data_IF_585190061413
#
_entry.id   IF_585190061413
#
_cell.length_a   1.000
_cell.length_b   1.000
_cell.length_c   1.000
_cell.angle_alpha   90.00
_cell.angle_beta   90.00
_cell.angle_gamma   90.00
#
_symmetry.space_group_name_H-M   'P 1'
#
loop_
_entity.id
_entity.type
_entity.pdbx_description
1 polymer ?
#
# COMPACT_ATOMS: atom_id res chain seq x y z
N UNK A 1 -26.34 -41.60 24.19
CA UNK A 1 -26.69 -41.93 25.46
C UNK A 1 -27.05 -40.91 26.49
N UNK A 2 -26.93 -39.30 26.33
CA UNK A 2 -27.43 -37.91 26.69
C UNK A 2 -29.19 -37.73 26.22
N UNK A 3 -29.54 -37.91 24.80
CA UNK A 3 -30.98 -38.13 24.21
C UNK A 3 -31.54 -38.82 24.60
N UNK A 4 -30.90 -40.16 24.63
CA UNK A 4 -31.96 -41.39 25.20
C UNK A 4 -32.57 -40.94 26.38
N UNK A 5 -32.27 -40.05 27.61
CA UNK A 5 -32.50 -39.72 28.61
C UNK A 5 -33.93 -39.21 29.07
N UNK A 6 -33.34 -37.90 27.82
CA UNK A 6 -34.20 -36.96 27.75
C UNK A 6 -35.64 -37.12 26.89
N UNK A 7 -35.49 -38.25 25.98
CA UNK A 7 -36.61 -38.74 25.30
C UNK A 7 -37.69 -39.87 26.26
N UNK A 8 -37.11 -40.50 27.13
CA UNK A 8 -37.33 -41.58 27.91
C UNK A 8 -38.27 -40.26 29.15
N UNK A 9 -37.91 -38.83 29.55
CA UNK A 9 -38.04 -38.23 29.89
C UNK A 9 -39.60 -37.38 29.41
N UNK A 10 -39.32 -37.15 28.46
CA UNK A 10 -40.53 -36.52 28.02
C UNK A 10 -41.16 -36.96 26.39
N UNK A 11 -42.24 -37.09 26.13
CA UNK A 11 -43.06 -37.38 25.11
C UNK A 11 -43.69 -36.20 24.39
N UNK A 12 -42.92 -35.49 24.39
CA UNK A 12 -42.80 -34.32 23.26
C UNK A 12 -41.63 -34.23 21.44
N UNK A 13 -42.64 -34.62 20.62
CA UNK A 13 -41.71 -34.68 19.51
C UNK A 13 -40.81 -33.79 19.06
N UNK A 14 -41.17 -32.45 19.22
CA UNK A 14 -40.63 -30.79 20.04
C UNK A 14 -38.74 -31.55 19.99
N UNK A 15 -38.50 -32.32 21.25
CA UNK A 15 -36.81 -32.68 21.16
C UNK A 15 -36.42 -33.38 20.23
N UNK A 16 -36.74 -33.57 19.17
CA UNK A 16 -36.23 -34.37 18.08
C UNK A 16 -35.39 -33.50 17.21
N UNK A 17 -36.72 -32.51 17.07
CA UNK A 17 -35.88 -31.21 16.06
C UNK A 17 -34.83 -30.59 16.74
N UNK A 18 -35.05 -30.24 18.70
CA UNK A 18 -33.54 -29.66 19.28
C UNK A 18 -32.59 -30.75 18.58
N UNK A 19 -32.64 -32.24 19.04
CA UNK A 19 -31.59 -33.11 18.75
C UNK A 19 -30.91 -32.84 17.32
N UNK A 20 -31.84 -32.81 16.10
CA UNK A 20 -31.43 -32.40 14.95
C UNK A 20 -30.37 -31.27 14.89
N UNK A 21 -31.14 -30.14 15.21
CA UNK A 21 -30.04 -28.68 15.42
C UNK A 21 -28.95 -28.47 16.37
N UNK A 22 -28.90 -29.73 16.86
CA UNK A 22 -27.71 -30.12 17.97
C UNK A 22 -26.24 -30.62 16.78
N UNK A 23 -26.68 -31.65 16.13
CA UNK A 23 -26.17 -32.69 15.03
C UNK A 23 -25.57 -31.47 14.30
N UNK A 24 -26.75 -30.23 13.65
CA UNK A 24 -26.44 -29.33 12.83
C UNK A 24 -24.48 -28.82 13.26
N UNK A 25 -25.23 -28.09 14.21
CA UNK A 25 -23.84 -27.48 15.23
C UNK A 25 -22.73 -28.07 15.45
N UNK A 26 -22.83 -29.29 15.69
CA UNK A 26 -21.20 -30.07 15.54
C UNK A 26 -20.86 -29.91 14.47
N UNK A 27 -21.67 -30.03 13.17
CA UNK A 27 -21.20 -29.91 11.92
C UNK A 27 -20.63 -28.85 11.41
N UNK A 28 -20.77 -27.59 12.06
CA UNK A 28 -20.63 -26.32 12.00
C UNK A 28 -19.07 -26.20 12.34
N UNK A 29 -18.65 -27.08 14.23
CA UNK A 29 -17.66 -26.92 14.34
C UNK A 29 -16.59 -27.39 14.13
N UNK A 30 -17.07 -28.59 13.45
CA UNK A 30 -15.93 -29.12 12.63
C UNK A 30 -15.55 -28.75 11.46
N UNK A 31 -16.68 -27.93 10.31
CA UNK A 31 -16.32 -27.33 9.73
C UNK A 31 -15.23 -25.73 9.33
N UNK A 32 -15.66 -25.39 10.59
CA UNK A 32 -14.89 -24.12 11.30
C UNK A 32 -13.89 -24.47 11.40
N UNK A 33 -13.04 -25.74 11.98
CA UNK A 33 -12.03 -26.76 12.55
C UNK A 33 -11.00 -26.81 11.38
N UNK A 34 -12.25 -27.07 10.19
CA UNK A 34 -11.31 -27.26 9.08
C UNK A 34 -10.97 -26.19 8.35
N UNK A 35 -11.83 -24.59 8.30
CA UNK A 35 -11.33 -23.55 8.07
C UNK A 35 -10.39 -22.80 8.46
N UNK A 36 -10.28 -23.51 9.85
CA UNK A 36 -8.83 -22.40 10.70
C UNK A 36 -7.46 -23.19 10.32
N UNK A 37 -7.51 -24.45 9.92
CA UNK A 37 -6.44 -25.40 9.24
C UNK A 37 -6.08 -24.52 7.75
N UNK A 38 -7.21 -24.24 7.19
CA UNK A 38 -6.86 -23.32 5.70
C UNK A 38 -6.48 -21.96 5.85
N UNK A 39 -7.33 -21.22 6.54
CA UNK A 39 -6.57 -19.67 6.72
C UNK A 39 -4.72 -20.11 7.60
N UNK A 40 -4.60 -20.80 8.30
CA UNK A 40 -3.70 -20.80 8.91
C UNK A 40 -2.58 -21.21 7.98
N UNK A 41 -2.49 -22.29 7.01
CA UNK A 41 -2.18 -22.48 5.54
C UNK A 41 -2.09 -21.09 4.74
N UNK A 42 -3.02 -20.58 4.08
CA UNK A 42 -2.60 -19.52 3.87
C UNK A 42 -1.97 -17.78 4.45
N UNK A 43 -1.95 -18.31 5.45
CA UNK A 43 -1.47 -16.56 6.07
C UNK A 43 -0.03 -16.75 5.79
N UNK A 44 0.28 -18.76 6.89
CA UNK A 44 1.85 -18.95 6.24
C UNK A 44 2.41 -18.40 4.65
N UNK A 45 1.46 -18.78 3.28
CA UNK A 45 2.08 -18.56 2.26
C UNK A 45 1.88 -17.30 1.91
N UNK A 46 0.96 -16.74 2.12
CA UNK A 46 1.16 -14.95 2.02
C UNK A 46 2.40 -14.65 2.20
N UNK A 47 2.37 -14.57 3.42
CA UNK A 47 3.93 -14.10 4.36
C UNK A 47 5.22 -14.43 3.52
N UNK A 48 4.92 -15.76 3.12
CA UNK A 48 6.31 -16.52 2.28
C UNK A 48 6.38 -15.30 0.75
N UNK A 49 5.38 -15.60 0.00
CA UNK A 49 5.13 -16.03 -1.13
C UNK A 49 5.24 -14.41 -2.10
N UNK A 50 4.69 -13.59 -1.09
CA UNK A 50 4.36 -11.99 -1.97
C UNK A 50 3.18 -11.98 -3.08
N UNK A 51 3.02 -13.02 -3.52
CA UNK A 51 2.11 -13.28 -4.63
C UNK A 51 0.76 -12.50 -4.38
N UNK A 52 0.27 -11.63 -5.04
CA UNK A 52 -1.01 -11.10 -5.38
C UNK A 52 -2.21 -12.37 -5.47
N UNK A 53 -1.59 -13.24 -6.37
CA UNK A 53 -2.81 -14.52 -6.43
C UNK A 53 -3.53 -15.03 -5.18
N UNK A 54 -2.77 -15.20 -4.50
CA UNK A 54 -3.17 -15.54 -3.04
C UNK A 54 -4.30 -14.70 -2.22
N UNK A 55 -4.05 -13.45 -2.40
CA UNK A 55 -4.87 -12.19 -1.82
C UNK A 55 -6.35 -12.71 -2.23
N UNK A 56 -6.14 -13.52 -3.73
CA UNK A 56 -7.79 -13.53 -4.37
C UNK A 56 -7.97 -14.74 -3.22
N UNK A 57 -7.74 -15.51 -3.06
CA UNK A 57 -7.92 -16.59 -2.07
C UNK A 57 -8.37 -16.13 -0.74
N UNK A 58 -7.66 -15.59 -0.07
CA UNK A 58 -8.62 -14.48 1.07
C UNK A 58 -9.25 -14.14 0.82
N UNK A 59 -9.82 -13.28 0.07
CA UNK A 59 -10.94 -12.58 -0.26
C UNK A 59 -11.74 -13.39 -0.48
N UNK A 60 -11.73 -14.77 -1.10
CA UNK A 60 -12.94 -15.67 -1.38
C UNK A 60 -12.91 -16.60 0.08
N UNK A 61 -12.34 -16.31 0.90
CA UNK A 61 -12.53 -17.09 2.22
C UNK A 61 -13.08 -16.17 2.77
N UNK A 62 -13.12 -14.47 2.83
CA UNK A 62 -14.06 -13.81 3.68
C UNK A 62 -15.06 -13.41 2.82
N UNK A 63 -15.29 -13.79 1.49
CA UNK A 63 -17.25 -13.89 1.41
C UNK A 63 -17.78 -14.79 1.53
N UNK A 64 -16.74 -16.44 1.84
CA UNK A 64 -17.67 -17.56 2.43
C UNK A 64 -17.40 -17.51 4.24
N UNK A 65 -16.79 -16.87 4.86
CA UNK A 65 -17.19 -15.91 6.55
C UNK A 65 -18.56 -14.80 6.28
N UNK A 66 -18.62 -13.88 5.46
CA UNK A 66 -19.80 -12.84 5.19
C UNK A 66 -21.05 -14.15 5.55
N UNK A 67 -20.95 -14.72 4.10
CA UNK A 67 -22.11 -15.88 3.86
C UNK A 67 -22.54 -16.81 5.50
N UNK A 68 -21.38 -17.15 5.82
CA UNK A 68 -21.93 -17.92 7.28
C UNK A 68 -22.56 -16.86 8.22
N UNK A 69 -22.09 -15.45 8.57
CA UNK A 69 -22.62 -14.76 9.18
C UNK A 69 -24.28 -14.73 8.98
N UNK A 70 -24.99 -15.00 7.73
CA UNK A 70 -26.28 -14.93 7.75
C UNK A 70 -26.48 -16.36 7.55
N UNK A 71 -26.51 -17.62 7.39
CA UNK A 71 -26.18 -18.72 7.50
C UNK A 71 -26.36 -18.62 9.11
N UNK A 72 -25.60 -18.65 9.74
CA UNK A 72 -25.74 -19.21 11.58
C UNK A 72 -26.97 -17.60 11.87
N UNK A 73 -27.11 -17.14 11.07
CA UNK A 73 -28.22 -15.76 12.13
C UNK A 73 -29.87 -16.78 11.83
N UNK A 74 -29.83 -17.19 10.70
CA UNK A 74 -31.19 -17.99 10.21
C UNK A 74 -30.96 -19.49 11.24
N UNK A 75 -29.89 -19.94 11.44
CA UNK A 75 -29.67 -21.19 12.52
C UNK A 75 -30.28 -20.69 13.64
N UNK A 76 -30.02 -19.57 13.83
CA UNK A 76 -30.21 -18.72 15.51
C UNK A 76 -31.95 -18.56 15.06
N UNK A 77 -31.94 -17.96 14.41
CA UNK A 77 -34.25 -17.97 14.15
C UNK A 77 -34.51 -19.26 14.00
N UNK A 78 -34.17 -20.61 13.72
CA UNK A 78 -34.90 -21.45 13.87
C UNK A 78 -35.10 -22.18 14.86
N UNK A 79 -33.75 -22.31 15.72
CA UNK A 79 -33.51 -22.46 17.00
C UNK A 79 -34.84 -21.99 18.19
N UNK A 80 -35.35 -20.16 17.87
CA UNK A 80 -36.13 -19.42 18.36
C UNK A 80 -37.25 -19.90 18.16
N UNK A 81 -37.92 -19.84 16.76
CA UNK A 81 -38.95 -20.38 16.40
C UNK A 81 -39.52 -21.53 16.88
N UNK A 82 -38.48 -23.25 17.65
CA UNK A 82 -38.78 -24.08 17.92
C UNK A 82 -38.88 -24.37 19.41
N UNK A 83 -38.35 -23.05 19.86
CA UNK A 83 -38.56 -22.62 21.70
C UNK A 83 -39.40 -21.95 21.65
N UNK A 84 -40.10 -21.39 20.50
CA UNK A 84 -41.77 -20.58 20.70
C UNK A 84 -42.70 -20.96 20.17
N UNK A 85 -42.77 -21.81 19.23
CA UNK A 85 -43.53 -22.63 18.88
C UNK A 85 -44.06 -24.51 19.52
N UNK A 86 -45.00 -24.14 21.15
CA UNK A 86 -45.14 -25.11 21.30
C UNK A 86 -45.87 -26.44 20.50
N UNK A 87 -45.65 -27.49 20.65
CA UNK A 87 -46.86 -28.34 20.02
C UNK A 87 -48.41 -28.68 20.13
N UNK A 88 -48.78 -28.40 19.29
CA UNK A 88 -50.87 -27.98 19.15
C UNK A 88 -51.10 -30.06 19.84
N UNK A 89 -50.26 -30.66 19.67
CA UNK A 89 -50.81 -31.92 20.11
C UNK A 89 -51.23 -32.27 21.08
N UNK A 90 -50.22 -31.68 21.98
CA UNK A 90 -50.59 -31.85 23.35
C UNK A 90 -51.75 -31.32 24.37
N UNK A 91 -52.70 -30.65 23.57
CA UNK A 91 -54.11 -30.10 24.25
C UNK A 91 -55.07 -30.43 24.25
N UNK A 92 -54.99 -31.65 23.51
CA UNK A 92 -56.36 -32.37 23.01
C UNK A 92 -57.34 -33.30 23.43
N UNK A 93 -56.55 -33.45 24.71
CA UNK A 93 -57.16 -35.28 25.17
C UNK A 93 -58.13 -34.78 26.38
N UNK A 94 -59.13 -35.86 26.38
CA UNK A 94 -60.41 -35.73 27.38
C UNK A 94 -59.78 -36.45 29.01
N UNK A 95 -58.51 -35.92 29.41
CA UNK A 95 -58.23 -36.36 30.58
C UNK A 95 -59.32 -36.50 31.82
N UNK A 96 -59.09 -36.89 33.29
CA UNK A 96 -59.58 -37.03 34.69
C UNK A 96 -58.84 -35.51 35.10
N UNK A 97 -59.40 -35.44 36.57
CA UNK A 97 -58.78 -34.27 37.25
C UNK A 97 -57.44 -35.38 37.42
N UNK A 98 -57.06 -36.11 38.10
CA UNK A 98 -56.12 -36.74 38.32
C UNK A 98 -54.83 -36.39 36.99
N UNK A 99 -55.30 -37.38 35.96
CA UNK A 99 -54.95 -37.20 35.05
C UNK A 99 -53.90 -35.78 34.31
N UNK A 100 -54.97 -34.59 34.65
CA UNK A 100 -54.79 -33.15 34.53
C UNK A 100 -54.19 -32.87 35.21
N UNK A 101 -53.66 -33.32 36.52
CA UNK A 101 -52.23 -32.21 37.15
C UNK A 101 -51.08 -33.18 37.00
N UNK A 102 -50.75 -34.35 36.98
CA UNK A 102 -49.81 -35.44 36.78
C UNK A 102 -49.45 -34.50 34.71
N UNK A 103 -50.08 -34.48 34.16
CA UNK A 103 -50.07 -34.01 32.61
C UNK A 103 -49.52 -32.47 32.54
N UNK A 104 -49.95 -31.76 33.65
CA UNK A 104 -49.47 -30.15 33.74
C UNK A 104 -48.12 -30.25 34.07
N UNK A 105 -47.74 -30.76 35.19
CA UNK A 105 -46.51 -31.23 35.84
C UNK A 105 -45.41 -31.97 34.90
N UNK A 106 -45.64 -32.58 34.17
CA UNK A 106 -45.18 -33.19 33.06
C UNK A 106 -44.64 -31.83 31.90
N UNK A 107 -45.77 -31.21 31.44
CA UNK A 107 -45.68 -30.33 30.70
C UNK A 107 -44.89 -29.02 30.92
N UNK A 108 -44.55 -29.03 31.95
CA UNK A 108 -43.62 -27.51 32.91
C UNK A 108 -42.47 -28.11 33.13
N UNK A 109 -42.23 -29.43 33.35
CA UNK A 109 -40.80 -30.45 33.55
C UNK A 109 -40.33 -30.11 31.75
N UNK A 110 -41.27 -30.62 30.83
CA UNK A 110 -40.48 -30.70 29.49
C UNK A 110 -40.20 -29.11 29.05
N UNK A 111 -41.03 -28.42 29.46
CA UNK A 111 -40.78 -26.53 28.97
C UNK A 111 -39.85 -26.43 29.31
N UNK A 112 -39.38 -26.53 30.70
CA UNK A 112 -38.20 -26.03 32.11
C UNK A 112 -37.03 -26.68 30.87
N UNK A 113 -37.10 -27.98 30.47
CA UNK A 113 -36.34 -28.38 29.71
C UNK A 113 -35.86 -28.17 28.15
N UNK A 114 -37.18 -27.78 27.57
CA UNK A 114 -37.07 -27.32 26.03
C UNK A 114 -36.33 -25.61 26.39
N UNK A 115 -36.12 -25.05 27.00
CA UNK A 115 -36.22 -23.70 27.58
C UNK A 115 -34.46 -23.61 27.85
N UNK A 116 -34.26 -25.04 28.49
CA UNK A 116 -32.77 -25.26 29.02
C UNK A 116 -32.07 -25.74 27.72
N UNK A 117 -31.87 -26.64 26.93
CA UNK A 117 -31.95 -26.74 25.78
C UNK A 117 -31.33 -26.02 24.82
N UNK A 118 -32.74 -24.92 24.54
CA UNK A 118 -32.32 -24.09 23.73
C UNK A 118 -31.87 -22.98 24.17
N UNK A 119 -31.69 -22.65 25.54
CA UNK A 119 -31.26 -21.67 25.83
C UNK A 119 -29.38 -22.08 25.71
N UNK A 120 -28.90 -23.44 25.88
CA UNK A 120 -27.28 -23.84 25.75
C UNK A 120 -27.37 -23.72 23.82
N UNK A 121 -28.25 -24.15 23.53
CA UNK A 121 -27.54 -24.31 21.90
C UNK A 121 -27.79 -22.58 21.20
N UNK A 122 -28.65 -22.06 21.86
CA UNK A 122 -28.28 -20.15 21.32
C UNK A 122 -27.01 -20.04 21.95
N UNK A 123 -26.35 -20.18 23.07
CA UNK A 123 -25.65 -19.94 24.00
C UNK A 123 -23.95 -20.51 22.49
N UNK A 124 -24.58 -21.57 22.35
CA UNK A 124 -23.44 -22.10 21.98
C UNK A 124 -23.32 -21.85 19.97
N UNK A 125 -24.37 -21.31 19.08
CA UNK A 125 -24.48 -20.88 18.24
C UNK A 125 -24.18 -19.33 18.41
N UNK A 126 -23.98 -18.48 19.49
CA UNK A 126 -23.45 -17.29 19.95
C UNK A 126 -21.62 -17.31 19.32
N UNK A 127 -21.52 -18.29 20.35
CA UNK A 127 -19.81 -18.85 20.10
C UNK A 127 -19.23 -19.01 18.89
N UNK A 128 -20.15 -19.72 18.36
CA UNK A 128 -19.82 -19.95 16.81
C UNK A 128 -19.43 -18.64 15.99
N UNK A 129 -20.61 -17.72 15.99
CA UNK A 129 -20.60 -16.49 15.53
C UNK A 129 -19.53 -15.57 16.45
N UNK A 130 -19.20 -15.78 17.42
CA UNK A 130 -17.85 -15.01 17.69
C UNK A 130 -16.67 -15.45 16.93
N UNK A 131 -16.62 -16.86 16.95
CA UNK A 131 -15.55 -17.55 15.89
C UNK A 131 -14.93 -17.15 15.10
N UNK A 132 -16.58 -17.03 13.91
CA UNK A 132 -16.59 -16.68 13.04
C UNK A 132 -15.75 -15.24 12.75
N UNK A 133 -16.32 -14.07 13.41
CA UNK A 133 -15.85 -12.59 13.62
C UNK A 133 -14.30 -13.29 14.06
N UNK A 134 -13.92 -13.40 14.87
CA UNK A 134 -12.66 -13.74 15.10
C UNK A 134 -11.53 -14.09 13.47
N UNK A 135 -12.08 -15.13 13.17
CA UNK A 135 -11.43 -15.24 11.89
C UNK A 135 -11.73 -14.46 10.50
N UNK A 136 -12.96 -13.63 10.37
CA UNK A 136 -12.77 -12.19 9.79
C UNK A 136 -11.76 -10.79 10.18
N UNK A 137 -12.01 -10.92 11.04
CA UNK A 137 -10.42 -10.11 11.87
C UNK A 137 -9.46 -10.16 11.66
N UNK A 138 -8.72 -11.77 11.87
CA UNK A 138 -7.96 -12.06 11.32
C UNK A 138 -7.45 -12.28 10.19
N UNK A 139 -7.93 -12.75 9.18
CA UNK A 139 -7.88 -12.57 7.50
C UNK A 139 -7.88 -11.52 6.88
N UNK A 140 -8.64 -10.36 7.77
CA UNK A 140 -8.69 -9.13 7.48
C UNK A 140 -6.83 -8.10 7.84
N UNK A 141 -6.40 -8.29 8.87
CA UNK A 141 -5.27 -8.12 9.37
C UNK A 141 -4.04 -9.13 8.33
N UNK A 142 -3.87 -10.10 8.21
CA UNK A 142 -3.14 -11.00 7.14
C UNK A 142 -3.50 -10.22 5.92
N UNK A 143 -4.71 -9.87 5.34
CA UNK A 143 -4.61 -9.33 3.81
C UNK A 143 -4.09 -7.48 3.85
N UNK A 144 -4.09 -6.50 4.96
CA UNK A 144 -4.03 -5.85 5.01
C UNK A 144 -2.12 -5.85 5.00
N UNK A 145 -1.39 -6.84 5.72
CA UNK A 145 0.04 -7.01 6.01
C UNK A 145 0.53 -7.67 4.64
N UNK A 146 -0.58 -8.88 3.63
CA UNK A 146 0.26 -8.80 2.26
C UNK A 146 0.17 -7.85 1.21
N UNK A 147 -0.87 -6.79 1.52
CA UNK A 147 -0.95 -5.34 0.82
C UNK A 147 0.19 -4.64 0.61
N UNK A 148 0.55 -4.72 2.05
CA UNK A 148 1.83 -3.91 2.55
C UNK A 148 2.94 -4.32 1.99
N UNK A 149 2.69 -5.24 2.29
CA UNK A 149 4.17 -6.22 1.76
C UNK A 149 4.67 -5.99 0.15
N UNK A 150 3.62 -6.53 -0.26
CA UNK A 150 3.81 -6.28 -1.99
C UNK A 150 3.85 -4.54 -2.40
N UNK A 151 3.09 -3.58 -1.69
CA UNK A 151 3.57 -2.30 -1.79
C UNK A 151 5.12 -1.76 -1.64
N UNK A 152 5.58 -2.44 0.13
CA UNK A 152 6.82 -2.38 -0.02
C UNK A 152 7.64 -2.47 -1.01
N UNK A 153 7.42 -4.03 -1.58
CA UNK A 153 8.74 -4.62 -2.69
C UNK A 153 8.64 -3.81 -4.12
N UNK A 154 7.26 -3.19 -4.49
CA UNK A 154 6.98 -2.69 -6.09
C UNK A 154 7.92 -1.08 -4.97
N UNK A 155 7.52 -0.42 -3.70
CA UNK A 155 8.57 0.52 -3.49
C UNK A 155 10.14 0.53 -3.86
N UNK A 156 10.47 -0.64 -3.45
CA UNK A 156 12.41 -1.34 -3.68
C UNK A 156 12.31 -1.17 -4.84
N UNK A 157 11.77 -1.95 -5.92
CA UNK A 157 11.74 -2.25 -7.24
C UNK A 157 11.93 -0.70 -7.49
N UNK A 158 10.57 -0.06 -8.03
CA UNK A 158 10.81 1.42 -8.45
C UNK A 158 12.33 2.47 -7.93
N UNK A 159 13.09 2.01 -6.31
CA UNK A 159 13.83 2.82 -5.87
C UNK A 159 15.07 2.69 -6.83
N UNK A 160 15.22 1.01 -6.94
CA UNK A 160 16.39 0.54 -7.69
C UNK A 160 15.85 0.98 -9.12
N UNK A 161 15.12 1.36 -9.79
CA UNK A 161 15.03 1.47 -11.43
C UNK A 161 15.08 2.87 -11.14
N UNK A 162 14.54 3.88 -10.36
CA UNK A 162 15.17 5.40 -10.14
C UNK A 162 16.32 5.35 -9.98
N UNK A 163 16.98 5.02 -9.16
CA UNK A 163 18.57 4.89 -8.93
C UNK A 163 19.59 4.35 -10.17
N UNK A 164 18.90 3.48 -11.03
CA UNK A 164 19.31 2.92 -12.44
C UNK A 164 19.41 4.28 -13.03
N UNK A 165 18.01 4.68 -13.61
CA UNK A 165 18.04 6.09 -14.04
C UNK A 165 18.45 7.08 -14.13
N UNK A 166 18.85 8.01 -12.89
CA UNK A 166 19.89 8.16 -12.33
C UNK A 166 21.40 8.31 -12.65
N UNK A 167 21.59 7.33 -12.52
CA UNK A 167 23.32 6.70 -13.14
C UNK A 167 23.18 6.95 -14.64
N UNK A 168 22.09 6.52 -15.32
CA UNK A 168 21.70 6.41 -17.04
C UNK A 168 21.76 7.99 -17.29
N UNK A 169 21.08 8.59 -16.19
CA UNK A 169 20.74 9.93 -16.70
C UNK A 169 22.36 10.61 -16.60
N UNK A 170 23.17 10.39 -15.56
CA UNK A 170 25.04 10.96 -15.51
C UNK A 170 25.59 10.40 -16.69
N UNK A 171 25.24 9.68 -17.36
CA UNK A 171 26.19 8.82 -18.40
C UNK A 171 25.80 9.94 -19.19
N UNK A 172 24.26 9.68 -19.56
CA UNK A 172 23.71 10.74 -20.63
C UNK A 172 24.46 12.41 -21.10
N UNK A 173 24.12 12.77 -19.66
CA UNK A 173 24.91 14.29 -19.13
C UNK A 173 26.61 14.77 -19.64
N UNK A 174 27.47 13.29 -19.38
CA UNK A 174 28.55 13.23 -19.89
C UNK A 174 28.70 12.96 -21.19
N UNK A 175 27.83 12.54 -21.95
CA UNK A 175 27.96 11.90 -23.28
C UNK A 175 27.54 13.88 -24.15
N UNK A 176 26.57 14.19 -23.52
CA UNK A 176 26.31 15.49 -23.97
C UNK A 176 26.92 16.62 -23.76
N UNK A 177 28.08 16.31 -22.54
CA UNK A 177 28.82 17.55 -22.40
C UNK A 177 30.18 17.60 -23.61
N UNK A 178 30.50 15.79 -23.68
CA UNK A 178 31.48 15.51 -24.55
C UNK A 178 31.25 15.97 -25.89
N UNK A 179 29.99 15.65 -26.71
CA UNK A 179 29.87 16.35 -27.90
C UNK A 179 29.22 17.61 -28.19
N UNK A 180 28.94 18.28 -26.71
CA UNK A 180 28.99 19.97 -26.71
C UNK A 180 30.45 20.47 -27.09
N UNK A 181 31.26 20.35 -26.29
CA UNK A 181 32.47 20.54 -26.75
C UNK A 181 33.41 20.12 -28.03
N UNK A 182 32.61 18.95 -28.65
CA UNK A 182 33.66 18.23 -29.82
C UNK A 182 33.14 19.28 -31.24
N UNK A 183 31.24 19.70 -31.02
CA UNK A 183 30.37 19.64 -31.68
C UNK A 183 31.11 21.45 -32.75
N UNK A 184 31.27 22.28 -32.32
CA UNK A 184 31.87 23.19 -32.60
C UNK A 184 33.43 23.38 -32.96
N UNK A 185 34.03 22.13 -33.16
CA UNK A 185 35.47 22.28 -33.45
C UNK A 185 35.34 21.28 -34.57
N UNK A 186 34.19 20.18 -34.39
CA UNK A 186 34.14 19.44 -35.60
C UNK A 186 33.58 20.64 -37.01
N UNK A 187 32.27 21.40 -36.60
CA UNK A 187 32.26 22.27 -37.77
C UNK A 187 32.98 23.60 -38.15
N UNK A 188 34.13 23.73 -37.38
CA UNK A 188 35.19 24.70 -37.90
C UNK A 188 35.42 23.74 -39.06
N UNK A 189 36.26 22.31 -38.45
CA UNK A 189 37.19 21.82 -38.63
C UNK A 189 36.36 21.36 -40.73
N UNK A 190 35.47 21.24 -40.74
CA UNK A 190 34.35 20.83 -41.86
C UNK A 190 34.37 22.33 -42.75
N UNK A 191 34.34 23.05 -42.30
CA UNK A 191 34.26 24.37 -42.59
C UNK A 191 35.79 24.88 -43.37
N UNK A 192 36.86 24.83 -42.66
CA UNK A 192 38.40 24.66 -43.32
C UNK A 192 38.36 23.48 -44.26
N UNK A 193 37.89 22.55 -44.12
CA UNK A 193 38.54 21.26 -44.68
C UNK A 193 37.70 21.23 -46.47
N UNK A 194 36.42 21.65 -46.38
CA UNK A 194 36.07 22.36 -47.54
C UNK A 194 36.99 23.34 -48.67
N UNK A 195 37.66 22.76 -49.44
CA UNK A 195 38.56 23.67 -49.91
C UNK A 195 37.82 25.19 -50.40
N UNK A 196 38.33 25.86 -49.40
CA UNK A 196 38.06 27.44 -49.56
C UNK A 196 38.76 28.64 -50.03
N UNK A 197 39.05 27.73 -51.47
CA UNK A 197 39.99 28.33 -52.74
C UNK A 197 39.14 29.88 -53.40
N UNK A 198 37.78 29.73 -53.40
CA UNK A 198 37.25 31.00 -54.00
C UNK A 198 36.33 32.23 -53.39
N UNK A 199 36.18 32.00 -51.68
CA UNK A 199 36.50 33.36 -50.71
C UNK A 199 36.73 33.99 -50.79
N UNK A 200 38.15 34.16 -50.80
CA UNK A 200 39.43 35.31 -50.70
C UNK A 200 39.82 35.46 -51.59
N UNK A 201 40.65 35.84 -52.43
CA UNK A 201 41.89 35.14 -53.72
C UNK A 201 43.15 36.13 -53.46
N UNK A 202 43.69 36.39 -51.62
CA UNK A 202 44.74 36.95 -51.89
C UNK A 202 44.91 36.57 -49.87
N UNK A 203 44.22 35.80 -49.43
CA UNK A 203 44.78 35.37 -47.81
C UNK A 203 45.38 34.85 -47.98
N UNK A 204 46.88 34.81 -47.26
CA UNK A 204 47.96 33.91 -47.20
C UNK A 204 47.25 32.87 -45.46
N UNK A 205 47.21 32.11 -45.67
CA UNK A 205 46.25 30.70 -44.78
C UNK A 205 47.90 30.78 -43.92
N UNK A 206 47.47 31.85 -42.62
CA UNK A 206 47.92 31.41 -41.74
C UNK A 206 47.02 30.17 -40.49
N UNK A 207 47.46 29.03 -40.14
CA UNK A 207 46.80 28.20 -39.09
C UNK A 207 46.93 29.74 -37.55
N UNK A 208 47.21 30.62 -37.74
CA UNK A 208 46.83 31.49 -36.29
C UNK A 208 45.19 31.94 -36.46
N UNK A 209 44.63 32.38 -37.91
CA UNK A 209 43.24 32.35 -37.78
C UNK A 209 42.54 31.62 -37.68
N UNK A 210 42.23 30.41 -38.07
CA UNK A 210 42.12 29.16 -37.92
C UNK A 210 41.70 28.83 -36.29
N UNK A 211 42.88 29.35 -35.57
CA UNK A 211 42.86 29.12 -33.74
C UNK A 211 42.44 29.74 -33.50
N UNK A 212 42.33 31.46 -33.65
CA UNK A 212 41.67 32.55 -33.47
C UNK A 212 40.11 31.96 -33.19
N UNK A 213 39.51 32.12 -34.54
CA UNK A 213 38.08 31.41 -34.79
C UNK A 213 37.51 30.07 -34.02
N UNK A 214 38.11 28.94 -34.18
CA UNK A 214 38.24 28.20 -33.25
C UNK A 214 37.67 28.59 -31.73
N UNK A 215 38.63 29.69 -31.68
CA UNK A 215 38.80 29.48 -29.52
C UNK A 215 37.67 30.88 -29.13
N UNK A 216 37.53 31.58 -29.94
CA UNK A 216 36.25 32.59 -30.01
C UNK A 216 34.89 31.87 -30.26
N UNK A 217 34.91 31.04 -31.00
CA UNK A 217 33.62 29.67 -31.42
C UNK A 217 33.14 29.18 -29.56
N UNK A 218 34.55 28.65 -29.75
CA UNK A 218 34.82 27.50 -28.13
C UNK A 218 33.77 28.32 -26.97
N UNK A 219 34.50 29.52 -26.85
CA UNK A 219 33.90 30.28 -25.88
C UNK A 219 32.57 30.79 -26.08
N UNK A 220 32.30 31.48 -27.57
CA UNK A 220 30.99 31.73 -27.53
C UNK A 220 29.89 30.54 -27.62
N UNK A 221 30.32 28.99 -27.76
CA UNK A 221 29.21 28.13 -27.15
C UNK A 221 29.59 27.27 -26.04
N UNK A 222 30.43 27.47 -24.82
CA UNK A 222 30.77 27.70 -23.62
C UNK A 222 29.94 28.75 -23.17
N UNK A 223 29.68 29.47 -23.23
CA UNK A 223 28.76 30.99 -22.64
C UNK A 223 27.51 30.62 -22.93
N UNK A 224 26.99 30.21 -24.11
CA UNK A 224 25.58 30.11 -24.67
C UNK A 224 24.76 28.82 -24.22
N UNK A 225 25.57 27.77 -23.48
CA UNK A 225 25.34 26.29 -22.95
C UNK A 225 25.20 26.91 -21.50
N UNK A 226 26.30 27.36 -20.49
CA UNK A 226 26.49 28.11 -19.43
C UNK A 226 25.33 29.11 -19.15
N UNK A 227 25.01 29.44 -19.83
CA UNK A 227 23.16 30.34 -20.10
C UNK A 227 22.29 29.58 -20.40
N UNK A 228 22.52 28.34 -21.20
CA UNK A 228 21.14 27.77 -21.39
C UNK A 228 20.74 26.22 -20.19
N UNK A 229 21.64 26.74 -19.57
CA UNK A 229 21.72 25.16 -18.30
C UNK A 229 20.38 25.70 -17.13
N UNK A 230 19.74 25.00 -17.27
CA UNK A 230 18.55 25.02 -15.88
C UNK A 230 18.89 24.97 -14.55
N UNK A 231 19.64 24.21 -14.22
CA UNK A 231 20.35 24.44 -13.33
C UNK A 231 21.98 24.35 -12.85
N UNK A 232 22.46 25.85 -12.65
CA UNK A 232 23.86 26.06 -12.96
C UNK A 232 23.98 27.00 -11.10
N UNK A 233 25.19 26.61 -10.44
CA UNK A 233 26.01 27.19 -9.70
C UNK A 233 25.54 28.57 -9.51
N UNK A 234 25.46 29.11 -10.67
CA UNK A 234 25.99 30.94 -10.93
C UNK A 234 24.80 31.88 -10.79
N UNK A 235 23.61 30.97 -11.54
CA UNK A 235 22.07 31.54 -11.17
C UNK A 235 21.17 31.33 -9.62
N UNK A 236 20.39 31.90 -9.07
CA UNK A 236 18.89 31.09 -8.48
C UNK A 236 18.23 30.34 -9.00
N UNK A 237 17.78 29.41 -8.67
CA UNK A 237 16.05 28.85 -9.09
C UNK A 237 15.48 29.81 -9.33
N UNK A 238 14.52 29.75 -10.41
CA UNK A 238 13.73 30.87 -10.56
C UNK A 238 13.48 32.05 -11.44
N UNK A 239 14.95 32.69 -11.54
CA UNK A 239 15.87 33.54 -12.43
C UNK A 239 15.04 33.65 -13.87
N UNK A 240 14.58 34.79 -14.39
CA UNK A 240 13.95 34.80 -15.62
C UNK A 240 15.28 34.78 -16.82
N UNK A 241 14.65 34.62 -17.93
CA UNK A 241 15.71 34.19 -19.08
C UNK A 241 16.91 35.21 -19.41
N UNK A 242 16.82 36.19 -19.66
CA UNK A 242 17.55 37.57 -19.58
C UNK A 242 18.72 37.54 -18.95
N UNK A 243 18.57 37.09 -17.26
CA UNK A 243 19.24 36.99 -16.16
C UNK A 243 20.42 35.98 -16.65
N UNK A 244 19.74 34.85 -17.40
CA UNK A 244 20.74 33.74 -17.03
C UNK A 244 21.67 33.86 -18.51
N UNK A 245 21.28 34.84 -19.59
CA UNK A 245 21.82 35.05 -20.92
C UNK A 245 22.93 35.94 -20.64
N UNK A 246 23.10 37.30 -19.11
CA UNK A 246 24.14 38.19 -19.18
C UNK A 246 24.52 37.72 -17.56
N UNK A 247 25.09 36.49 -17.46
CA UNK A 247 25.37 35.51 -16.51
C UNK A 247 27.15 35.74 -16.27
N UNK A 248 27.61 35.96 -16.97
CA UNK A 248 29.19 36.85 -16.50
C UNK A 248 29.26 37.64 -16.18
N UNK A 249 28.22 38.70 -16.62
CA UNK A 249 28.19 40.34 -15.88
C UNK A 249 28.06 39.86 -14.22
N UNK A 250 26.96 39.98 -14.04
CA UNK A 250 26.44 39.57 -12.60
C UNK A 250 27.17 38.66 -11.85
N UNK A 251 28.23 37.74 -12.15
CA UNK A 251 28.77 36.62 -11.66
C UNK A 251 30.25 37.97 -10.93
N UNK A 252 30.90 39.03 -12.27
CA UNK A 252 32.19 39.35 -12.05
C UNK A 252 31.48 40.24 -11.00
N UNK A 253 30.02 41.20 -11.30
CA UNK A 253 29.63 42.47 -10.00
C UNK A 253 29.73 41.66 -8.82
N UNK A 254 29.01 40.30 -8.30
CA UNK A 254 29.24 39.98 -7.43
C UNK A 254 30.50 39.81 -6.61
N UNK A 255 31.26 38.92 -7.77
CA UNK A 255 32.86 39.27 -6.84
C UNK A 255 33.72 40.53 -6.52
N UNK A 256 33.18 41.18 -7.15
CA UNK A 256 33.83 42.98 -7.17
C UNK A 256 33.06 43.52 -5.96
N UNK A 257 31.70 43.01 -5.81
CA UNK A 257 31.06 43.48 -4.51
C UNK A 257 31.49 42.68 -3.36
N UNK A 258 31.48 41.44 -3.33
CA UNK A 258 32.33 40.33 -2.34
C UNK A 258 33.73 41.35 -2.03
N UNK A 259 34.57 41.25 -2.69
CA UNK A 259 36.21 42.05 -2.54
C UNK A 259 35.87 43.25 -2.06
N UNK A 260 35.03 43.69 -2.18
CA UNK A 260 34.71 45.34 -1.77
C UNK A 260 34.58 45.25 -0.04
N UNK A 261 33.50 44.21 0.09
CA UNK A 261 33.02 44.00 1.64
C UNK A 261 33.87 43.67 2.57
N UNK A 262 34.89 42.21 1.98
CA UNK A 262 35.93 42.25 2.09
C UNK A 262 36.83 43.25 2.71
N UNK A 263 37.09 43.62 1.91
CA UNK A 263 38.00 45.44 2.21
C UNK A 263 37.55 46.16 2.88
N UNK A 264 36.06 46.39 3.06
CA UNK A 264 35.29 47.04 4.35
C UNK A 264 36.06 46.54 5.65
N UNK A 265 35.38 45.40 5.50
CA UNK A 265 35.70 44.43 7.03
C UNK A 265 36.74 44.78 7.67
N UNK A 266 38.01 44.46 6.58
CA UNK A 266 39.23 44.38 7.20
C UNK A 266 39.26 45.85 7.55
N UNK A 267 39.04 47.11 7.18
CA UNK A 267 39.52 48.66 7.61
C UNK A 267 38.76 48.59 8.50
N UNK A 268 37.69 48.16 8.85
CA UNK A 268 36.26 48.28 10.16
C UNK A 268 37.13 47.47 11.33
N UNK A 269 37.44 46.06 11.50
CA UNK A 269 38.24 45.26 12.23
C UNK A 269 39.87 46.07 12.69
N UNK A 270 40.38 46.71 11.60
CA UNK A 270 41.71 47.54 12.19
C UNK A 270 41.52 48.57 13.19
N UNK A 271 40.43 49.53 12.62
CA UNK A 271 40.04 50.73 13.49
C UNK A 271 39.58 50.65 14.80
N UNK A 272 38.74 48.95 14.81
CA UNK A 272 38.34 48.32 15.97
C UNK A 272 39.39 48.09 16.95
N UNK A 273 40.28 47.67 16.97
CA UNK A 273 41.94 46.83 17.25
C UNK A 273 42.38 48.41 17.64
N UNK A 274 42.36 49.69 16.94
CA UNK A 274 43.03 50.99 17.32
C UNK A 274 42.69 51.47 18.63
N UNK A 275 40.83 51.46 18.67
CA UNK A 275 40.11 51.58 20.28
C UNK A 275 39.96 51.17 21.03
N UNK A 276 40.12 50.34 21.26
CA UNK A 276 40.69 49.05 22.40
C UNK A 276 41.77 50.02 23.39
N UNK A 277 41.62 50.99 24.69
CA UNK A 277 42.79 51.27 25.47
C UNK A 277 43.11 50.05 26.04
#
# INVERSE_FOLDING_TARGET
>A
VYWSKIFKKSKDPTFLFIAILWYALYAWDEAFEALYGHITKLESEVLRTHEIELTRELHKVEAHLLHYKQLLQDFKKSVIFVKDTPNPVTESGKMTKQERKMAARAREDSKNLMDKETHNLLSEIERLESQRSMYSDRLQNVMRLAFASVNIEDSRAMKNLTEASLKDSAAMKQIAYLTMVFLPATLMSSIFSMNVAEINPGTKEHLANFAIATVLLTVFTAWLVIALQLHSSFWPPGSGVFRRIAWPVFYVAKLIKDARERRGNARRNRDNILRTP
#
